data_IF_431527133399
#
_entry.id   IF_431527133399
#
_cell.length_a   1.000
_cell.length_b   1.000
_cell.length_c   1.000
_cell.angle_alpha   90.00
_cell.angle_beta   90.00
_cell.angle_gamma   90.00
#
_symmetry.space_group_name_H-M   'P 1'
#
loop_
_entity.id
_entity.type
_entity.pdbx_description
1 polymer ?
#
# COMPACT_ATOMS: atom_id res chain seq x y z
N UNK A 1 -9.15 -27.56 3.58
CA UNK A 1 -9.38 -26.36 2.53
C UNK A 1 -8.62 -26.14 1.35
N UNK A 2 -8.81 -26.61 0.40
CA UNK A 2 -7.58 -26.13 -0.77
C UNK A 2 -7.17 -25.16 -0.85
N UNK A 3 -6.02 -24.63 -0.18
CA UNK A 3 -5.37 -23.81 -0.91
C UNK A 3 -5.55 -23.26 -1.93
N UNK A 4 -6.35 -22.36 -2.80
CA UNK A 4 -5.93 -22.28 -4.30
C UNK A 4 -4.48 -21.70 -4.40
N UNK A 5 -4.22 -22.11 -5.09
CA UNK A 5 -2.19 -22.04 -5.65
C UNK A 5 -2.34 -20.81 -6.51
N UNK A 6 -2.59 -19.61 -5.95
CA UNK A 6 -2.56 -18.61 -6.29
C UNK A 6 -0.71 -18.02 -6.05
N UNK A 7 0.13 -17.67 -6.88
CA UNK A 7 1.31 -16.84 -6.77
C UNK A 7 1.05 -16.05 -6.41
N UNK A 8 1.28 -15.44 -5.38
CA UNK A 8 1.44 -14.19 -4.94
C UNK A 8 2.46 -13.46 -4.16
N UNK A 9 3.01 -12.14 -5.08
CA UNK A 9 3.70 -11.38 -4.59
C UNK A 9 3.57 -10.33 -3.82
N UNK A 10 4.66 -10.30 -2.63
CA UNK A 10 4.15 -9.41 -1.62
C UNK A 10 5.15 -8.44 -1.25
N UNK A 11 4.65 -7.46 -1.07
CA UNK A 11 6.10 -6.22 -1.04
C UNK A 11 5.38 -5.44 0.57
N UNK A 12 6.16 -4.64 1.18
CA UNK A 12 5.80 -4.28 2.56
C UNK A 12 6.99 -2.66 1.69
N UNK A 13 5.92 -1.30 2.10
CA UNK A 13 6.71 -0.12 2.15
C UNK A 13 6.40 0.29 2.99
N UNK A 14 5.85 -0.07 4.24
CA UNK A 14 6.17 0.48 5.45
C UNK A 14 7.75 0.61 6.46
N UNK A 15 8.33 1.76 6.30
CA UNK A 15 9.12 1.75 7.14
C UNK A 15 9.59 1.31 8.47
N UNK A 16 8.28 1.63 9.16
CA UNK A 16 8.47 2.11 10.60
C UNK A 16 8.33 0.58 11.36
N UNK A 17 7.75 -0.38 10.66
CA UNK A 17 7.10 -1.50 10.90
C UNK A 17 7.79 -2.39 11.87
N UNK A 18 7.63 -2.78 12.86
CA UNK A 18 8.95 -3.53 13.94
C UNK A 18 8.79 -5.15 12.88
N UNK A 19 7.87 -5.66 13.64
CA UNK A 19 7.61 -7.09 12.81
C UNK A 19 6.51 -7.19 12.12
N UNK A 20 6.73 -8.19 10.78
CA UNK A 20 5.71 -7.86 9.72
C UNK A 20 4.88 -9.26 9.91
N UNK A 21 3.79 -9.78 10.07
CA UNK A 21 2.91 -11.08 10.10
C UNK A 21 3.00 -11.84 9.07
N UNK A 22 3.46 -11.66 8.08
CA UNK A 22 3.45 -12.25 6.82
C UNK A 22 4.98 -12.22 6.29
N UNK A 23 5.55 -13.10 4.79
CA UNK A 23 6.87 -13.08 4.73
C UNK A 23 6.66 -12.00 3.50
N UNK A 24 6.93 -10.89 3.29
CA UNK A 24 7.62 -10.18 2.24
C UNK A 24 8.20 -10.02 1.37
N UNK A 25 8.06 -10.57 -0.09
CA UNK A 25 9.19 -10.76 -1.17
C UNK A 25 10.10 -9.55 -1.22
N UNK A 26 9.49 -8.40 -1.19
CA UNK A 26 9.94 -6.79 -1.05
C UNK A 26 10.00 -6.23 -0.01
N UNK A 27 11.19 -5.62 0.58
CA UNK A 27 10.73 -5.02 2.27
C UNK A 27 11.55 -3.70 1.95
N UNK A 28 11.16 -2.59 2.08
CA UNK A 28 11.68 -0.92 2.28
C UNK A 28 12.90 -1.21 3.15
N UNK A 29 12.49 -1.91 4.68
CA UNK A 29 13.41 -1.88 5.90
C UNK A 29 14.81 -2.71 5.24
N UNK A 30 15.03 -3.51 4.07
CA UNK A 30 16.29 -3.77 3.72
C UNK A 30 17.18 -3.25 3.16
N UNK A 31 16.27 -1.98 1.79
CA UNK A 31 17.46 -0.85 1.45
C UNK A 31 17.67 0.21 2.02
N UNK A 32 16.37 0.62 3.12
CA UNK A 32 16.27 2.07 4.29
C UNK A 32 16.01 1.50 5.60
N UNK A 33 16.67 1.84 6.35
CA UNK A 33 17.44 1.54 7.54
C UNK A 33 16.21 3.33 8.59
N UNK A 34 14.84 3.15 8.63
CA UNK A 34 14.00 3.85 9.31
C UNK A 34 14.76 4.69 10.73
N UNK A 35 15.51 4.15 11.86
CA UNK A 35 15.64 4.81 12.20
C UNK A 35 17.65 5.43 12.14
N UNK A 36 17.80 5.13 11.29
CA UNK A 36 19.17 5.63 10.89
C UNK A 36 18.48 6.82 10.03
N UNK A 37 17.79 7.05 9.02
CA UNK A 37 17.25 8.09 8.64
C UNK A 37 16.78 9.23 9.58
N UNK A 38 16.03 8.62 10.36
CA UNK A 38 15.60 9.78 11.49
C UNK A 38 16.45 10.24 12.47
N UNK A 39 17.57 9.58 12.76
CA UNK A 39 18.89 10.28 13.11
C UNK A 39 19.51 11.52 12.32
N UNK A 40 20.18 10.83 11.49
CA UNK A 40 20.97 11.81 10.09
C UNK A 40 19.95 13.34 9.76
N UNK A 41 19.00 12.47 9.47
CA UNK A 41 17.93 14.18 9.16
C UNK A 41 17.47 14.77 10.58
N UNK A 42 17.03 14.16 11.71
CA UNK A 42 17.08 14.77 12.91
C UNK A 42 15.41 14.54 12.68
N UNK A 43 14.95 13.77 11.99
CA UNK A 43 13.15 13.85 12.04
C UNK A 43 12.19 13.42 13.15
N UNK A 44 10.90 13.65 13.04
CA UNK A 44 10.41 12.98 13.71
C UNK A 44 9.55 11.98 13.09
N UNK A 45 8.86 11.23 13.77
CA UNK A 45 8.40 9.80 13.11
C UNK A 45 7.67 10.61 11.67
N UNK A 46 6.34 11.18 11.69
CA UNK A 46 6.47 11.32 10.33
C UNK A 46 7.20 11.69 9.36
N UNK A 47 8.28 12.21 9.56
CA UNK A 47 9.32 12.86 8.76
C UNK A 47 10.09 12.06 8.22
N UNK A 48 10.32 11.15 9.19
CA UNK A 48 11.08 10.06 8.84
C UNK A 48 10.61 8.94 7.88
N UNK A 49 9.31 8.85 8.14
CA UNK A 49 8.37 7.83 6.85
C UNK A 49 8.15 8.32 6.16
N UNK A 50 8.19 9.74 5.50
CA UNK A 50 7.97 10.56 4.35
C UNK A 50 9.46 10.83 3.64
N UNK A 51 10.80 11.26 4.11
CA UNK A 51 12.16 10.81 3.96
C UNK A 51 12.26 9.72 3.67
N UNK A 52 12.04 8.76 4.46
CA UNK A 52 11.83 7.14 3.79
C UNK A 52 11.58 6.46 2.64
N UNK A 53 10.38 7.17 2.20
CA UNK A 53 9.53 6.48 1.15
C UNK A 53 9.84 7.44 0.34
N UNK A 54 10.61 9.02 0.40
CA UNK A 54 11.10 9.75 -0.61
C UNK A 54 12.91 9.08 -1.59
N UNK A 55 13.58 8.40 -0.66
CA UNK A 55 14.61 7.40 -0.91
C UNK A 55 13.94 5.97 -1.65
N UNK A 56 13.29 5.94 -1.24
CA UNK A 56 13.09 4.51 -1.82
C UNK A 56 12.32 4.53 -3.26
N UNK A 57 11.38 5.63 -3.47
CA UNK A 57 11.06 6.07 -4.48
C UNK A 57 12.30 6.34 -5.29
N UNK A 58 13.15 6.26 -5.90
CA UNK A 58 14.20 6.75 -6.44
C UNK A 58 14.93 5.43 -6.83
N UNK A 59 14.80 4.47 -6.06
CA UNK A 59 15.21 3.06 -6.39
C UNK A 59 14.04 2.25 -6.83
N UNK A 60 13.13 2.03 -7.06
CA UNK A 60 11.87 2.18 -7.37
C UNK A 60 11.28 1.63 -8.90
N UNK A 61 12.10 2.06 -9.98
CA UNK A 61 12.20 1.41 -10.90
C UNK A 61 12.77 0.16 -11.46
N UNK A 62 14.07 0.26 -10.51
CA UNK A 62 14.42 -1.52 -10.19
C UNK A 62 13.28 -2.82 -9.74
N UNK A 63 12.63 -1.75 -9.09
CA UNK A 63 11.55 -2.81 -8.39
C UNK A 63 10.36 -2.99 -9.27
N UNK A 64 9.90 -2.21 -10.20
CA UNK A 64 8.98 -2.53 -11.26
C UNK A 64 9.54 -3.81 -12.05
N UNK A 65 11.05 -3.02 -12.64
CA UNK A 65 11.82 -4.24 -13.46
C UNK A 65 11.64 -5.82 -13.11
N UNK A 66 11.96 -6.09 -11.74
CA UNK A 66 11.89 -6.94 -11.15
C UNK A 66 10.59 -8.24 -11.36
N UNK A 67 9.66 -7.02 -10.58
CA UNK A 67 8.23 -7.28 -10.97
C UNK A 67 7.61 -8.14 -12.24
N UNK A 68 8.21 -7.14 -13.08
CA UNK A 68 7.59 -7.11 -14.94
C UNK A 68 8.55 -9.29 -14.98
N UNK A 69 9.66 -8.96 -14.63
CA UNK A 69 10.36 -9.75 -15.07
C UNK A 69 9.95 -11.04 -14.24
N UNK A 70 9.02 -11.59 -13.46
CA UNK A 70 8.19 -12.55 -13.01
C UNK A 70 6.73 -12.24 -13.27
N UNK A 71 6.44 -11.50 -13.94
CA UNK A 71 4.74 -11.09 -14.13
C UNK A 71 4.03 -12.37 -14.60
N UNK A 72 4.68 -13.34 -15.65
CA UNK A 72 4.29 -14.24 -16.08
C UNK A 72 4.09 -15.60 -15.15
N UNK A 73 5.01 -15.61 -14.33
CA UNK A 73 4.59 -16.51 -12.78
C UNK A 73 3.81 -16.32 -11.95
N UNK A 74 3.04 -15.11 -11.90
CA UNK A 74 2.89 -14.30 -10.59
C UNK A 74 1.21 -13.94 -11.07
N UNK A 75 0.26 -14.35 -10.12
CA UNK A 75 -1.65 -14.10 -10.08
C UNK A 75 -1.85 -13.01 -9.54
N UNK A 76 -1.24 -12.21 -8.37
CA UNK A 76 -1.16 -10.74 -8.00
C UNK A 76 0.02 -10.65 -7.40
N UNK A 77 0.15 -9.33 -7.16
CA UNK A 77 1.05 -8.19 -6.32
C UNK A 77 0.21 -8.03 -5.20
N UNK A 78 0.54 -7.72 -4.04
CA UNK A 78 -0.03 -7.21 -2.58
C UNK A 78 0.68 -6.11 -2.09
N UNK A 79 0.77 -4.80 -2.04
CA UNK A 79 1.36 -3.80 -1.86
C UNK A 79 0.80 -3.39 -0.69
N UNK A 80 1.77 -3.28 0.70
CA UNK A 80 1.25 -2.87 2.04
C UNK A 80 1.37 -1.49 2.10
N UNK A 81 0.72 -0.62 2.19
CA UNK A 81 1.46 0.87 2.14
C UNK A 81 1.92 1.22 3.99
N UNK A 82 2.26 2.36 4.50
CA UNK A 82 2.87 2.73 5.68
C UNK A 82 1.48 2.90 6.44
N UNK A 83 1.39 2.88 7.54
CA UNK A 83 0.49 3.04 8.36
C UNK A 83 -0.39 4.37 8.62
N UNK A 84 0.28 5.29 8.06
CA UNK A 84 0.14 7.14 8.07
C UNK A 84 -0.56 7.35 6.77
N UNK A 85 -1.77 6.73 6.32
CA UNK A 85 -2.26 6.83 4.83
C UNK A 85 -2.07 8.34 4.12
N UNK A 86 -2.20 9.55 5.42
CA UNK A 86 -2.07 11.08 4.84
C UNK A 86 -0.72 11.30 4.45
N UNK A 87 0.52 10.75 4.88
CA UNK A 87 1.56 10.61 4.46
C UNK A 87 1.88 10.24 3.31
N UNK A 88 1.39 9.24 3.26
CA UNK A 88 1.60 8.23 1.50
C UNK A 88 0.58 8.91 0.45
N UNK A 89 -0.62 8.78 0.70
CA UNK A 89 -1.21 10.03 -0.48
C UNK A 89 -0.94 11.26 -0.82
N UNK A 90 -1.05 12.09 0.34
CA UNK A 90 -0.33 13.58 -0.02
C UNK A 90 1.06 13.34 -0.06
N UNK A 91 1.97 12.69 -0.26
CA UNK A 91 3.33 12.80 -0.97
C UNK A 91 3.23 12.95 -2.60
N UNK A 92 4.72 13.25 -2.89
CA UNK A 92 4.86 13.08 -4.29
C UNK A 92 5.81 11.92 -4.27
N UNK A 93 6.41 11.02 -3.48
CA UNK A 93 6.81 9.74 -3.71
C UNK A 93 5.75 8.57 -3.48
N UNK A 94 4.52 9.07 -2.38
CA UNK A 94 3.85 7.79 -3.04
C UNK A 94 2.40 8.21 -3.97
N UNK A 95 2.38 8.98 -4.71
CA UNK A 95 2.05 9.66 -6.32
C UNK A 95 3.07 8.78 -7.18
N UNK A 96 3.98 9.03 -7.47
CA UNK A 96 4.66 8.69 -8.43
C UNK A 96 4.66 7.12 -8.16
N UNK A 97 4.68 6.51 -7.12
CA UNK A 97 4.85 4.65 -6.76
C UNK A 97 3.54 4.59 -7.20
N UNK A 98 2.61 4.83 -6.65
CA UNK A 98 1.53 4.26 -7.13
C UNK A 98 0.74 4.63 -8.91
N UNK A 99 1.21 5.75 -9.70
CA UNK A 99 0.97 5.99 -10.82
C UNK A 99 2.20 5.12 -11.69
N UNK A 100 3.41 4.67 -11.04
CA UNK A 100 4.33 3.54 -11.89
C UNK A 100 3.42 2.62 -11.35
N UNK A 101 3.01 1.82 -10.86
CA UNK A 101 2.38 0.78 -10.47
C UNK A 101 1.15 0.93 -11.64
N UNK A 102 0.28 1.75 -11.55
CA UNK A 102 -0.95 1.97 -12.37
C UNK A 102 -0.71 1.95 -13.88
N UNK A 103 0.12 2.28 -14.10
CA UNK A 103 0.45 2.21 -15.67
C UNK A 103 1.59 1.25 -15.86
N UNK A 104 2.15 0.93 -15.40
CA UNK A 104 2.51 -0.87 -15.88
C UNK A 104 1.31 -2.17 -15.67
N UNK A 105 0.92 -1.62 -14.90
CA UNK A 105 -0.08 -3.28 -14.50
C UNK A 105 -1.36 -2.64 -13.74
N UNK A 106 -2.35 -3.46 -13.77
CA UNK A 106 -4.15 -3.33 -13.52
C UNK A 106 -4.19 -3.31 -12.46
N UNK A 107 -4.02 -2.23 -11.72
CA UNK A 107 -3.82 -1.79 -10.09
C UNK A 107 -5.67 -1.22 -9.50
N UNK A 108 -5.05 -2.04 -8.53
CA UNK A 108 -6.75 -2.08 -7.69
C UNK A 108 -6.56 -1.23 -6.50
N UNK A 109 -7.03 -0.14 -5.99
CA UNK A 109 -6.56 0.17 -4.51
C UNK A 109 -7.11 -0.13 -3.54
N UNK A 110 -7.24 -0.92 -2.68
CA UNK A 110 -7.90 -1.31 -2.17
C UNK A 110 -8.10 -0.08 -0.58
N UNK A 111 -9.03 0.67 -0.40
CA UNK A 111 -9.23 1.54 1.11
C UNK A 111 -9.66 0.50 2.25
N UNK A 112 -9.25 0.27 3.27
CA UNK A 112 -9.80 -0.44 4.89
C UNK A 112 -10.08 0.61 5.50
N UNK A 113 -11.45 0.45 5.12
CA UNK A 113 -12.37 1.38 6.59
C UNK A 113 -12.52 0.51 7.84
N UNK A 114 -11.82 1.27 9.23
CA UNK A 114 -12.38 0.89 10.23
C UNK A 114 -13.81 1.21 10.51
N UNK A 115 -15.04 0.34 10.76
CA UNK A 115 -16.35 0.72 11.01
C UNK A 115 -16.54 0.92 12.01
N UNK A 116 -16.35 0.87 13.15
CA UNK A 116 -16.40 1.58 14.48
C UNK A 116 -15.93 2.79 14.63
N UNK A 117 -14.86 3.09 14.25
CA UNK A 117 -14.58 4.42 13.93
C UNK A 117 -15.54 5.58 13.11
N UNK A 118 -15.97 5.01 12.33
CA UNK A 118 -16.29 6.01 10.94
C UNK A 118 -17.50 5.62 11.35
N UNK A 119 -18.60 5.38 12.74
CA UNK A 119 -19.63 5.84 13.15
C UNK A 119 -20.14 7.11 13.45
N UNK A 120 -19.25 8.06 13.33
CA UNK A 120 -19.23 9.73 13.31
C UNK A 120 -19.12 9.83 11.81
N UNK A 121 -20.28 10.85 11.09
CA UNK A 121 -20.70 11.41 10.42
C UNK A 121 -19.16 11.90 9.85
N UNK A 122 -18.87 12.72 10.61
CA UNK A 122 -17.66 13.52 10.29
C UNK A 122 -16.48 13.04 9.77
N UNK A 123 -15.74 12.16 10.84
CA UNK A 123 -14.91 11.12 10.13
C UNK A 123 -15.05 10.15 8.60
N UNK A 124 -16.30 9.94 8.99
CA UNK A 124 -16.74 8.96 7.28
C UNK A 124 -16.62 9.96 6.39
N UNK A 125 -17.53 11.08 6.50
CA UNK A 125 -17.27 12.17 4.94
C UNK A 125 -15.44 12.20 4.95
N UNK A 126 -15.08 12.66 5.58
CA UNK A 126 -13.26 12.96 5.75
C UNK A 126 -12.68 12.21 5.02
N UNK A 127 -12.82 10.70 5.24
CA UNK A 127 -12.14 9.25 4.90
C UNK A 127 -12.84 9.21 3.30
N UNK A 128 -14.38 9.62 2.94
CA UNK A 128 -14.86 9.31 1.57
C UNK A 128 -13.70 10.76 0.95
N UNK A 129 -13.80 11.42 1.22
CA UNK A 129 -13.22 12.80 0.76
C UNK A 129 -11.76 12.31 0.42
N UNK A 130 -10.80 11.96 1.67
CA UNK A 130 -9.59 11.39 0.98
C UNK A 130 -9.15 10.73 -0.01
N UNK A 131 -10.06 9.37 -0.36
CA UNK A 131 -9.84 8.81 -1.06
C UNK A 131 -10.01 9.16 -2.12
N UNK A 132 -11.46 9.83 -2.42
CA UNK A 132 -12.01 10.11 -3.73
C UNK A 132 -11.45 11.22 -4.18
N UNK A 133 -10.31 12.29 -3.61
CA UNK A 133 -9.13 12.75 -3.98
C UNK A 133 -8.08 12.87 -4.24
N UNK A 134 -7.87 11.55 -3.36
CA UNK A 134 -6.10 11.13 -3.69
C UNK A 134 -5.79 10.04 -4.46
N UNK A 135 -6.87 9.10 -5.43
CA UNK A 135 -6.94 8.88 -6.34
C UNK A 135 -7.42 8.23 -7.86
N UNK A 136 -7.11 8.68 -8.35
CA UNK A 136 -7.61 8.92 -10.00
C UNK A 136 -7.85 7.52 -10.78
N UNK A 137 -7.50 6.13 -9.83
CA UNK A 137 -7.92 5.04 -10.31
C UNK A 137 -8.71 4.18 -9.53
N UNK A 138 -9.59 3.32 -10.25
CA UNK A 138 -10.65 2.12 -9.53
C UNK A 138 -9.86 1.93 -8.52
N UNK A 139 -10.92 2.38 -7.12
CA UNK A 139 -10.96 2.10 -5.91
C UNK A 139 -11.98 1.16 -5.44
N UNK A 140 -11.53 0.08 -4.57
CA UNK A 140 -12.07 -0.77 -4.32
C UNK A 140 -12.28 -0.24 -2.19
N UNK A 141 -14.05 -0.06 -2.01
CA UNK A 141 -13.78 0.06 -0.56
C UNK A 141 -14.14 -1.35 0.22
N UNK A 142 -13.31 -1.60 1.48
CA UNK A 142 -13.12 -2.44 2.36
C UNK A 142 -14.04 -2.54 3.37
N UNK A 143 -14.91 -2.38 3.98
CA UNK A 143 -15.22 -2.06 4.98
C UNK A 143 -14.69 -3.57 6.10
N UNK A 144 -14.07 -2.77 6.92
CA UNK A 144 -13.88 -3.60 8.17
C UNK A 144 -14.41 -3.51 9.71
N UNK A 145 -15.25 -4.35 9.95
CA UNK A 145 -15.79 -4.41 11.22
C UNK A 145 -16.26 -5.89 11.25
N UNK A 146 -15.13 -6.73 12.50
CA UNK A 146 -15.19 -8.57 12.70
C UNK A 146 -15.57 -9.22 11.13
N UNK A 147 -14.20 -9.72 11.83
CA UNK A 147 -13.58 -11.09 10.25
C UNK A 147 -15.27 -11.34 9.42
N UNK A 148 -14.85 -10.42 8.37
CA UNK A 148 -15.48 -11.89 6.77
C UNK A 148 -14.42 -11.21 5.94
N UNK A 149 -13.71 -12.06 5.37
CA UNK A 149 -13.23 -12.23 3.86
C UNK A 149 -14.14 -12.40 3.23
N UNK A 150 -14.63 -11.78 1.74
CA UNK A 150 -14.81 -12.00 0.53
C UNK A 150 -14.96 -10.45 -0.58
N UNK A 151 -14.30 -10.86 -1.60
CA UNK A 151 -14.48 -10.45 -2.94
C UNK A 151 -14.75 -10.93 -4.08
N UNK A 152 -15.31 -11.83 -4.16
CA UNK A 152 -15.36 -12.68 -5.95
C UNK A 152 -15.43 -11.42 -6.82
N UNK A 153 -14.65 -11.39 -7.61
CA UNK A 153 -14.72 -10.50 -8.43
C UNK A 153 -15.59 -10.97 -9.86
N UNK A 154 -16.62 -12.09 -9.51
CA UNK A 154 -17.02 -13.02 -10.77
C UNK A 154 -18.69 -11.91 -10.55
N UNK A 155 -19.11 -11.19 -10.11
CA UNK A 155 -20.75 -10.42 -10.02
C UNK A 155 -20.35 -9.11 -10.26
N UNK A 156 -19.74 -8.45 -10.89
CA UNK A 156 -20.22 -6.96 -10.81
C UNK A 156 -19.86 -6.76 -12.75
N UNK A 157 -20.10 -7.65 -13.34
CA UNK A 157 -20.43 -7.44 -14.89
C UNK A 157 -21.44 -8.50 -15.10
N UNK A 158 -22.46 -8.87 -14.45
CA UNK A 158 -23.90 -9.40 -14.45
C UNK A 158 -24.82 -8.94 -14.26
#
# INVERSE_FOLDING_TARGET
MQASNIRGYVMNLDPAVMSLPFSANIDTRDTIKYKEVMKQFNLGPNGGILTSLNLFSTKFYEVISVIEKRADQLDYVLVDTPGQIEIFTSSASGAIITEAFASTFPTIITYVVDTPCSANPQTFMSNIMLVAFSTRHDCLWCWHSTRLIWLNTNLLWR
#
